data_IF_387300500590
#
_entry.id   IF_387300500590
#
_cell.length_a   1.000
_cell.length_b   1.000
_cell.length_c   1.000
_cell.angle_alpha   90.00
_cell.angle_beta   90.00
_cell.angle_gamma   90.00
#
_symmetry.space_group_name_H-M   'P 1'
#
loop_
_entity.id
_entity.type
_entity.pdbx_description
1 polymer ?
#
# COMPACT_ATOMS: atom_id res chain seq x y z
N UNK A 1 13.86 6.58 13.58
CA UNK A 1 12.46 6.42 13.24
C UNK A 1 12.98 4.90 11.98
N UNK A 2 12.36 4.22 11.91
CA UNK A 2 12.66 3.18 11.04
C UNK A 2 11.00 3.16 10.47
N UNK A 3 11.01 3.32 8.73
CA UNK A 3 10.72 2.90 7.81
C UNK A 3 10.34 1.96 7.02
N UNK A 4 9.40 1.37 6.86
CA UNK A 4 9.41 0.53 5.76
C UNK A 4 8.26 0.52 4.41
N UNK A 5 8.67 0.45 3.00
CA UNK A 5 7.75 0.28 2.39
C UNK A 5 7.17 -1.13 2.07
N UNK A 6 6.64 -1.44 2.20
CA UNK A 6 5.90 -2.83 2.00
C UNK A 6 4.89 -2.92 0.86
N UNK A 7 5.52 -3.58 -0.49
CA UNK A 7 4.90 -3.28 -1.63
C UNK A 7 3.95 -5.22 -1.47
N UNK A 8 3.04 -4.58 -1.75
CA UNK A 8 1.97 -6.15 -1.88
C UNK A 8 2.40 -6.43 -3.25
N UNK A 9 2.63 -7.40 -4.22
CA UNK A 9 2.83 -7.86 -4.78
C UNK A 9 2.80 -9.16 -5.21
N UNK A 10 3.10 -9.81 -6.48
CA UNK A 10 2.88 -11.20 -7.05
C UNK A 10 3.93 -11.63 -8.03
N UNK A 11 3.80 -13.12 -7.79
CA UNK A 11 4.83 -13.73 -9.41
C UNK A 11 5.10 -12.84 -10.12
N UNK A 12 3.70 -12.86 -10.91
CA UNK A 12 3.40 -12.37 -12.02
C UNK A 12 3.88 -11.11 -12.78
N UNK A 13 3.77 -10.87 -11.63
CA UNK A 13 4.43 -9.25 -11.65
C UNK A 13 6.45 -9.07 -11.31
N UNK A 14 6.69 -9.85 -11.09
CA UNK A 14 8.11 -10.00 -11.06
C UNK A 14 8.59 -11.24 -12.24
N UNK A 15 8.11 -12.01 -12.76
CA UNK A 15 8.10 -12.48 -14.15
C UNK A 15 8.00 -11.22 -15.50
N UNK A 16 7.03 -10.27 -15.24
CA UNK A 16 6.40 -9.99 -16.21
C UNK A 16 6.84 -8.18 -16.42
N UNK A 17 8.31 -8.14 -15.26
CA UNK A 17 9.10 -6.67 -15.02
C UNK A 17 8.26 -5.19 -14.24
N UNK A 18 7.19 -6.10 -13.72
CA UNK A 18 6.21 -5.17 -13.10
C UNK A 18 7.48 -4.16 -12.15
N UNK A 19 7.62 -5.21 -11.40
CA UNK A 19 8.52 -4.67 -10.19
C UNK A 19 9.84 -4.40 -10.65
N UNK A 20 10.20 -4.73 -11.57
CA UNK A 20 11.77 -4.17 -12.06
C UNK A 20 11.47 -2.77 -12.58
N UNK A 21 10.33 -2.56 -13.30
CA UNK A 21 9.87 -1.07 -13.39
C UNK A 21 9.84 -0.21 -12.04
N UNK A 22 9.64 -0.81 -10.93
CA UNK A 22 9.85 0.49 -9.74
C UNK A 22 11.34 0.35 -9.46
N UNK A 23 12.13 -0.88 -9.57
CA UNK A 23 13.51 -1.16 -8.75
C UNK A 23 14.15 -0.15 -10.00
N UNK A 24 14.04 0.23 -11.34
CA UNK A 24 14.43 0.82 -12.13
C UNK A 24 14.24 2.72 -12.37
N UNK A 25 12.90 2.74 -11.51
CA UNK A 25 12.09 4.20 -11.63
C UNK A 25 12.52 4.50 -10.03
N UNK A 26 11.68 4.72 -9.30
CA UNK A 26 12.05 5.41 -7.25
C UNK A 26 12.13 4.63 -6.48
N UNK A 27 12.37 2.97 -6.79
CA UNK A 27 13.34 2.96 -5.54
C UNK A 27 14.52 2.64 -5.42
N UNK A 28 15.37 3.65 -6.51
CA UNK A 28 16.76 4.20 -6.11
C UNK A 28 16.95 4.74 -5.30
N UNK A 29 15.61 6.19 -4.96
CA UNK A 29 15.63 6.95 -4.14
C UNK A 29 15.64 6.77 -2.92
N UNK A 30 15.56 5.80 -2.54
CA UNK A 30 14.89 5.47 -0.82
C UNK A 30 16.49 5.26 -0.79
N UNK A 31 17.55 4.71 -1.20
CA UNK A 31 18.76 5.07 -0.60
C UNK A 31 19.60 6.62 -0.23
N UNK A 32 18.79 7.46 -0.31
CA UNK A 32 18.93 8.77 0.36
C UNK A 32 18.39 9.05 1.73
N UNK A 33 17.39 8.17 2.06
CA UNK A 33 17.41 8.10 3.25
C UNK A 33 17.68 6.30 4.32
N UNK A 34 18.57 6.95 4.67
CA UNK A 34 19.11 5.60 5.83
C UNK A 34 17.94 4.72 6.95
N UNK A 35 17.23 5.29 7.00
CA UNK A 35 16.75 4.51 8.21
C UNK A 35 15.01 3.74 7.09
N UNK A 36 15.21 4.16 5.74
CA UNK A 36 13.74 3.75 4.99
C UNK A 36 14.36 2.71 4.41
N UNK A 37 13.49 1.71 4.28
CA UNK A 37 13.86 0.24 3.76
C UNK A 37 12.51 0.31 2.47
N UNK A 38 12.73 -0.79 1.81
CA UNK A 38 11.69 -1.64 1.25
C UNK A 38 11.30 -2.99 0.59
N UNK A 39 10.69 -3.94 0.95
CA UNK A 39 10.41 -5.13 0.48
C UNK A 39 9.05 -5.26 -0.02
N UNK A 40 8.95 -6.33 -1.67
CA UNK A 40 8.40 -6.88 -1.85
C UNK A 40 7.71 -8.00 -1.36
N UNK A 41 6.22 -8.03 -0.95
CA UNK A 41 6.05 -9.30 -0.16
C UNK A 41 5.06 -10.43 -1.01
N UNK A 42 5.32 -11.29 -1.88
CA UNK A 42 4.94 -12.50 -2.75
C UNK A 42 4.68 -13.62 -2.17
N UNK A 43 2.90 -13.92 -2.40
CA UNK A 43 2.66 -15.34 -1.60
C UNK A 43 3.21 -16.53 -2.44
N UNK A 44 3.00 -17.89 -1.97
CA UNK A 44 3.30 -18.68 -2.44
C UNK A 44 1.90 -18.90 -3.72
N UNK A 45 2.29 -19.71 -5.31
CA UNK A 45 1.30 -20.22 -6.31
C UNK A 45 2.07 -20.99 -7.08
N UNK A 46 1.52 -21.45 -8.13
CA UNK A 46 1.71 -22.35 -9.11
C UNK A 46 3.03 -21.80 -9.87
N UNK A 47 4.08 -22.17 -9.85
CA UNK A 47 5.25 -22.12 -10.33
C UNK A 47 6.55 -20.94 -9.36
N UNK A 48 5.65 -20.37 -8.16
CA UNK A 48 7.02 -19.36 -7.27
C UNK A 48 7.59 -20.69 -6.97
N UNK A 49 7.56 -21.96 -6.45
CA UNK A 49 8.29 -22.81 -5.89
C UNK A 49 9.63 -22.86 -6.32
N UNK A 50 9.36 -22.37 -8.05
CA UNK A 50 11.02 -22.57 -8.78
C UNK A 50 11.50 -21.82 -9.14
N UNK A 51 11.49 -20.22 -8.78
CA UNK A 51 11.61 -19.32 -9.06
C UNK A 51 12.84 -18.94 -7.84
N UNK A 52 14.47 -18.37 -8.31
CA UNK A 52 15.47 -17.52 -7.11
C UNK A 52 14.33 -16.30 -6.88
N UNK A 53 14.01 -15.93 -5.69
CA UNK A 53 13.67 -14.71 -5.10
C UNK A 53 14.58 -14.04 -5.39
N UNK A 54 14.09 -12.79 -5.93
CA UNK A 54 15.56 -11.34 -5.23
C UNK A 54 15.46 -11.06 -3.72
N UNK A 55 16.16 -11.12 -3.61
CA UNK A 55 16.93 -10.42 -2.41
C UNK A 55 15.89 -9.39 -1.77
N UNK A 56 15.70 -8.76 -2.25
CA UNK A 56 14.28 -8.02 -1.69
C UNK A 56 13.01 -8.05 -1.53
N UNK A 57 12.83 -9.37 -1.96
CA UNK A 57 11.44 -10.01 -2.14
C UNK A 57 11.15 -11.22 -0.93
N UNK A 58 10.01 -11.12 -0.22
CA UNK A 58 9.89 -11.81 1.07
C UNK A 58 8.71 -12.62 0.37
N UNK A 59 9.00 -13.98 0.73
CA UNK A 59 8.28 -15.28 -0.04
C UNK A 59 7.40 -15.46 1.08
N UNK A 60 5.95 -14.98 1.26
CA UNK A 60 4.89 -15.25 2.19
C UNK A 60 4.02 -16.90 1.84
N UNK A 61 5.22 -18.01 2.87
CA UNK A 61 4.77 -19.33 2.39
C UNK A 61 3.06 -19.56 2.91
N UNK A 62 2.61 -18.80 3.48
CA UNK A 62 1.43 -19.43 3.89
C UNK A 62 0.13 -18.87 3.25
N UNK A 63 0.17 -17.76 2.27
CA UNK A 63 -0.50 -16.76 1.84
C UNK A 63 -0.38 -17.10 0.36
N UNK A 64 -1.68 -17.53 -0.25
CA UNK A 64 -1.25 -17.67 -1.95
C UNK A 64 -1.25 -16.30 -2.42
N UNK A 65 -0.61 -16.56 -3.89
CA UNK A 65 -0.05 -15.44 -4.78
C UNK A 65 -1.77 -15.14 -5.93
N UNK A 66 -3.03 -14.34 -5.10
CA UNK A 66 -3.85 -14.08 -5.67
C UNK A 66 -4.40 -12.91 -5.16
N UNK A 67 -5.25 -12.32 -5.96
CA UNK A 67 -5.91 -10.69 -5.57
C UNK A 67 -6.69 -10.88 -4.24
N UNK A 68 -7.62 -12.36 -3.96
CA UNK A 68 -8.19 -12.60 -3.13
C UNK A 68 -7.61 -12.88 -1.85
N UNK A 69 -6.12 -12.93 -1.71
CA UNK A 69 -5.44 -12.86 -0.63
C UNK A 69 -4.79 -11.14 -0.41
N UNK A 70 -5.04 -10.82 -1.05
CA UNK A 70 -4.31 -9.61 -0.54
C UNK A 70 -4.37 -8.84 0.98
N UNK A 71 -5.18 -9.06 1.60
CA UNK A 71 -5.50 -8.80 2.97
C UNK A 71 -4.98 -9.45 3.76
N UNK A 72 -4.53 -10.83 3.29
CA UNK A 72 -3.34 -12.17 4.43
C UNK A 72 -2.21 -11.68 4.00
N UNK A 73 -1.59 -11.27 2.76
CA UNK A 73 -0.61 -10.59 2.42
C UNK A 73 -0.09 -9.34 3.46
N UNK A 74 -0.80 -8.04 3.17
CA UNK A 74 -1.16 -7.20 3.97
C UNK A 74 -0.74 -7.43 5.46
N UNK A 75 -1.82 -8.15 6.17
CA UNK A 75 -1.37 -8.46 7.98
C UNK A 75 -0.03 -9.40 7.64
N UNK A 76 0.76 -10.27 6.55
CA UNK A 76 1.91 -10.86 6.84
C UNK A 76 2.87 -10.19 6.84
N UNK A 77 2.86 -8.97 6.12
CA UNK A 77 4.03 -7.61 5.64
C UNK A 77 3.86 -7.17 6.96
N UNK A 78 2.74 -6.77 7.75
CA UNK A 78 3.24 -5.98 8.79
C UNK A 78 3.40 -7.10 10.01
N UNK A 79 3.13 -8.11 9.97
CA UNK A 79 3.79 -9.00 11.09
C UNK A 79 5.33 -9.22 10.69
N UNK A 80 5.41 -9.40 10.00
CA UNK A 80 6.96 -9.09 9.43
C UNK A 80 7.76 -7.71 9.60
N UNK A 81 7.07 -6.86 9.52
CA UNK A 81 7.43 -5.57 9.93
C UNK A 81 7.70 -5.54 11.35
N UNK A 82 6.92 -5.31 11.89
CA UNK A 82 6.70 -5.76 13.63
C UNK A 82 7.94 -6.21 13.59
N UNK A 83 8.01 -7.90 13.18
CA UNK A 83 9.49 -8.50 13.60
C UNK A 83 10.33 -7.94 13.71
N UNK A 84 10.72 -7.45 12.54
CA UNK A 84 11.91 -6.13 11.94
C UNK A 84 12.11 -4.81 12.97
N UNK A 85 10.91 -4.55 13.58
CA UNK A 85 11.02 -2.84 14.11
C UNK A 85 10.98 -2.05 13.74
N UNK A 86 10.07 -2.12 12.51
CA UNK A 86 9.52 -0.93 12.07
C UNK A 86 8.67 -0.04 12.91
N UNK A 87 8.64 1.52 12.63
CA UNK A 87 7.50 2.47 13.25
C UNK A 87 6.73 2.94 12.64
N UNK A 88 6.75 2.72 11.50
CA UNK A 88 5.90 2.93 10.55
C UNK A 88 5.92 2.07 9.02
N UNK A 89 4.80 1.68 8.91
CA UNK A 89 4.66 1.01 7.10
C UNK A 89 4.31 1.93 6.13
N UNK A 90 4.83 1.99 5.09
CA UNK A 90 4.06 2.70 3.65
C UNK A 90 3.84 1.49 3.03
N UNK A 91 2.68 0.80 3.02
CA UNK A 91 2.20 -0.26 2.12
C UNK A 91 1.68 0.95 0.98
N UNK A 92 2.06 -0.17 -0.18
CA UNK A 92 1.47 0.36 -1.82
C UNK A 92 1.68 -1.29 -2.82
N UNK A 93 1.30 -0.97 -3.87
CA UNK A 93 1.27 -2.39 -4.49
C UNK A 93 2.39 -1.64 -5.80
N UNK A 94 2.71 -2.58 -6.47
CA UNK A 94 3.40 -2.25 -7.61
C UNK A 94 3.06 -1.57 -8.90
N UNK A 95 2.23 -0.53 -8.99
CA UNK A 95 1.43 0.00 -9.83
C UNK A 95 1.47 1.50 -9.20
N UNK A 96 2.07 1.43 -8.01
CA UNK A 96 1.87 2.95 -7.07
C UNK A 96 3.44 3.57 -7.72
N UNK A 97 3.46 4.75 -8.53
CA UNK A 97 4.40 5.95 -8.05
C UNK A 97 4.84 6.51 -6.93
N UNK A 98 6.16 6.59 -6.75
CA UNK A 98 6.31 7.10 -5.19
C UNK A 98 7.35 8.29 -5.80
N UNK A 99 7.18 9.62 -5.37
CA UNK A 99 8.16 10.66 -4.82
C UNK A 99 8.82 10.59 -3.82
N UNK A 100 9.59 9.75 -3.34
CA UNK A 100 10.17 8.97 -2.36
C UNK A 100 10.57 10.50 -1.29
N UNK A 101 10.76 12.04 -2.11
CA UNK A 101 11.79 12.66 -0.98
C UNK A 101 10.49 13.66 -0.62
N UNK A 102 9.39 13.69 -1.45
CA UNK A 102 7.40 13.99 -0.86
C UNK A 102 7.30 13.24 0.08
N UNK A 103 6.99 11.34 -0.15
CA UNK A 103 6.68 10.45 0.63
C UNK A 103 7.59 10.87 2.11
N UNK A 104 8.83 11.44 2.15
CA UNK A 104 9.41 11.38 3.24
C UNK A 104 9.47 12.40 4.26
N UNK A 105 8.95 13.88 3.78
CA UNK A 105 8.86 14.97 4.08
C UNK A 105 7.17 15.47 4.21
N UNK A 106 6.34 14.60 4.12
CA UNK A 106 4.73 14.81 3.93
C UNK A 106 4.17 15.42 5.30
N UNK A 107 4.81 14.60 6.69
CA UNK A 107 4.52 14.63 8.20
C UNK A 107 3.50 13.54 8.73
N UNK A 108 3.75 12.49 7.76
CA UNK A 108 2.95 11.21 7.93
C UNK A 108 3.53 10.69 9.79
N UNK A 109 4.59 11.15 10.06
CA UNK A 109 4.71 10.66 11.65
C UNK A 109 4.06 11.24 12.51
N UNK A 110 3.09 12.17 12.24
CA UNK A 110 2.34 13.11 13.49
C UNK A 110 0.82 12.23 13.21
N UNK A 111 0.94 10.99 12.72
CA UNK A 111 -0.60 10.60 12.23
C UNK A 111 -0.39 9.13 11.98
N UNK A 112 -1.40 8.28 12.64
CA UNK A 112 -1.49 6.65 12.78
C UNK A 112 -2.07 6.37 11.19
N UNK A 113 -2.34 6.65 10.73
CA UNK A 113 -3.32 6.41 9.38
C UNK A 113 -3.35 7.49 8.56
N UNK A 114 -2.61 7.76 7.54
CA UNK A 114 -2.56 8.82 6.53
C UNK A 114 -2.84 8.22 4.90
N UNK A 115 -3.44 8.56 4.36
CA UNK A 115 -3.48 8.48 2.80
C UNK A 115 -4.32 9.02 2.12
N UNK A 116 -5.13 8.96 1.31
CA UNK A 116 -6.30 9.30 0.15
C UNK A 116 -7.65 8.56 1.03
N UNK A 117 -8.09 9.40 1.82
CA UNK A 117 -9.34 8.55 2.43
C UNK A 117 -10.47 8.71 1.31
N UNK A 118 -11.68 7.34 1.84
CA UNK A 118 -12.68 7.16 1.06
C UNK A 118 -13.95 7.46 2.37
N UNK A 119 -14.57 8.23 1.89
CA UNK A 119 -15.19 8.53 3.09
C UNK A 119 -14.91 9.74 4.42
N UNK A 120 -16.05 9.98 5.01
CA UNK A 120 -15.33 11.00 6.19
C UNK A 120 -15.20 10.25 7.50
N UNK A 121 -12.97 10.60 7.82
CA UNK A 121 -12.76 9.92 8.80
C UNK A 121 -13.03 10.72 10.09
N UNK A 122 -13.90 12.17 10.11
CA UNK A 122 -14.76 12.44 11.76
C UNK A 122 -16.19 11.32 11.89
N UNK A 123 -16.68 10.54 10.33
CA UNK A 123 -18.05 9.95 11.39
C UNK A 123 -17.64 8.51 11.19
N UNK A 124 -17.76 8.13 12.17
CA UNK A 124 -17.01 6.69 12.91
C UNK A 124 -18.67 5.59 12.67
N UNK A 125 -19.48 5.87 11.66
CA UNK A 125 -20.79 5.23 11.20
C UNK A 125 -20.21 4.53 10.49
N UNK A 126 -20.05 3.17 10.88
CA UNK A 126 -19.27 1.54 10.44
C UNK A 126 -21.33 1.72 9.76
N UNK A 127 -21.88 1.93 8.77
CA UNK A 127 -22.77 1.48 7.98
C UNK A 127 -22.51 0.50 7.77
N UNK A 128 -22.80 -0.53 7.82
CA UNK A 128 -23.63 -2.10 7.78
C UNK A 128 -22.69 -2.53 6.37
N UNK A 129 -22.96 -1.74 5.51
CA UNK A 129 -22.70 -1.76 3.90
C UNK A 129 -21.44 -1.09 3.09
N UNK A 130 -20.69 -0.93 4.13
CA UNK A 130 -19.33 0.26 3.30
C UNK A 130 -18.85 0.70 5.06
N UNK A 131 -17.42 0.44 4.66
CA UNK A 131 -16.83 0.78 5.71
C UNK A 131 -16.45 2.23 5.39
N UNK A 132 -16.81 3.55 5.74
CA UNK A 132 -16.84 4.93 5.53
C UNK A 132 -15.57 5.80 5.38
N UNK A 133 -14.37 5.08 6.03
CA UNK A 133 -13.67 5.53 6.28
C UNK A 133 -12.19 4.85 5.98
N UNK A 134 -11.80 4.63 4.96
CA UNK A 134 -10.49 3.64 4.95
C UNK A 134 -9.48 4.70 3.84
N UNK A 135 -8.02 4.39 3.81
CA UNK A 135 -7.00 4.86 2.82
C UNK A 135 -7.30 4.09 1.45
N UNK A 136 -7.51 4.39 0.34
CA UNK A 136 -7.40 3.85 -0.72
C UNK A 136 -6.19 2.88 -1.03
N UNK A 137 -5.63 2.15 -1.26
CA UNK A 137 -4.78 1.02 -1.29
C UNK A 137 -3.68 1.35 -2.66
N UNK A 138 -4.70 1.62 -3.35
CA UNK A 138 -3.68 1.79 -4.80
C UNK A 138 -2.55 2.93 -4.91
N UNK A 139 -3.23 4.55 -4.30
CA UNK A 139 -1.81 5.50 -3.91
C UNK A 139 -0.78 4.65 -2.79
N UNK A 140 -1.67 3.98 -1.99
CA UNK A 140 -0.69 3.78 -0.88
C UNK A 140 -1.12 4.51 0.01
N UNK A 141 -0.62 3.86 1.29
CA UNK A 141 -1.03 4.68 2.76
C UNK A 141 0.14 4.37 3.91
N UNK A 142 0.21 5.54 4.60
CA UNK A 142 0.97 5.05 5.78
C UNK A 142 0.26 4.74 6.78
N UNK A 143 0.48 3.87 7.62
CA UNK A 143 0.22 3.64 9.08
C UNK A 143 1.80 3.10 9.94
N UNK A 144 1.49 3.54 11.43
CA UNK A 144 2.27 3.55 12.36
C UNK A 144 2.22 2.12 13.33
N UNK A 145 3.58 2.37 13.79
CA UNK A 145 3.52 0.82 14.58
C UNK A 145 2.05 1.08 15.61
N UNK A 146 1.86 1.73 15.94
CA UNK A 146 0.89 1.59 17.08
C UNK A 146 -0.86 1.29 16.47
N UNK A 147 -1.13 1.68 15.10
CA UNK A 147 -2.61 1.30 14.22
C UNK A 147 -1.77 -0.35 13.95
N UNK A 148 -0.93 -0.39 13.32
CA UNK A 148 -0.56 -1.71 12.69
C UNK A 148 -0.80 -2.96 13.50
N UNK A 149 -0.01 -2.98 14.82
CA UNK A 149 -0.09 -4.08 15.87
C UNK A 149 -1.53 -4.05 16.57
N UNK A 150 -3.18 -3.43 15.47
CA UNK A 150 -4.11 -3.69 16.33
C UNK A 150 -4.60 -4.73 15.07
N UNK A 151 -3.60 -4.87 13.82
CA UNK A 151 -4.14 -5.50 12.47
C UNK A 151 -3.36 -6.86 12.78
N UNK A 152 -2.41 -7.19 13.57
CA UNK A 152 -1.38 -8.41 13.28
C UNK A 152 -2.71 -9.49 14.15
N UNK A 153 -3.35 -9.41 14.48
CA UNK A 153 -4.30 -10.77 14.82
C UNK A 153 -6.04 -10.55 14.83
N UNK A 154 -6.17 -9.17 14.04
CA UNK A 154 -7.59 -9.18 13.41
C UNK A 154 -8.11 -10.17 12.33
N UNK A 155 -9.28 -10.50 12.27
CA UNK A 155 -9.78 -11.67 11.65
C UNK A 155 -9.67 -11.10 10.13
N UNK A 156 -9.58 -12.05 9.08
CA UNK A 156 -9.08 -11.41 7.96
C UNK A 156 -10.61 -11.60 7.00
N UNK A 157 -11.44 -12.65 7.38
CA UNK A 157 -12.82 -12.91 7.03
C UNK A 157 -13.46 -12.17 7.37
N UNK A 158 -14.40 -11.63 6.94
CA UNK A 158 -15.96 -11.01 6.88
C UNK A 158 -17.31 -11.39 6.53
N UNK A 159 -18.39 -10.81 6.69
CA UNK A 159 -19.65 -11.10 5.92
C UNK A 159 -19.65 -10.37 4.94
N UNK A 160 -19.86 -10.16 3.54
CA UNK A 160 -20.19 -9.60 2.50
C UNK A 160 -21.67 -10.18 2.03
N UNK A 161 -22.46 -9.45 1.77
CA UNK A 161 -23.93 -9.67 1.49
C UNK A 161 -24.28 -11.75 1.11
N UNK A 162 -24.34 -11.88 2.83
CA UNK A 162 -24.31 -13.00 3.48
C UNK A 162 -23.57 -14.37 3.33
N UNK A 163 -22.08 -13.81 2.33
CA UNK A 163 -21.19 -14.61 2.00
C UNK A 163 -19.78 -14.02 2.90
N UNK A 164 -19.70 -15.36 3.33
CA UNK A 164 -17.63 -15.14 4.30
C UNK A 164 -16.71 -15.07 3.03
N UNK A 165 -16.39 -13.99 3.00
CA UNK A 165 -15.16 -13.93 2.36
C UNK A 165 -14.15 -12.66 3.09
N UNK A 166 -12.59 -12.74 2.26
CA UNK A 166 -11.96 -12.05 2.58
C UNK A 166 -12.39 -10.63 2.06
N UNK A 167 -12.14 -9.78 3.24
CA UNK A 167 -12.63 -7.92 2.92
C UNK A 167 -11.84 -7.70 1.73
N UNK A 168 -11.75 -6.44 0.96
CA UNK A 168 -10.55 -5.98 0.15
C UNK A 168 -9.92 -5.27 1.17
N UNK A 169 -8.66 -5.57 0.92
CA UNK A 169 -7.06 -5.09 2.26
C UNK A 169 -7.85 -3.74 2.57
N UNK A 170 -8.07 -2.50 1.59
CA UNK A 170 -7.91 -1.15 2.23
C UNK A 170 -9.07 -1.18 2.96
N UNK A 171 -10.22 -1.94 2.92
CA UNK A 171 -11.77 -1.81 3.67
C UNK A 171 -11.33 -2.83 4.60
N UNK A 172 -10.44 -3.41 4.85
CA UNK A 172 -10.26 -4.15 5.82
C UNK A 172 -9.67 -3.62 7.37
N UNK A 173 -8.45 -2.76 6.52
CA UNK A 173 -7.51 -1.97 7.56
C UNK A 173 -8.32 -1.07 7.72
N UNK A 174 -9.16 -0.05 7.55
CA UNK A 174 -10.07 0.55 7.57
C UNK A 174 -11.28 0.63 8.69
N UNK A 175 -11.59 -0.93 8.75
CA UNK A 175 -12.50 -1.31 9.47
C UNK A 175 -11.90 -1.60 10.78
N UNK A 176 -10.47 -2.33 10.39
CA UNK A 176 -10.44 -2.49 11.87
C UNK A 176 -9.84 -1.44 12.65
N UNK A 177 -9.27 -0.43 12.19
CA UNK A 177 -8.59 0.71 13.22
C UNK A 177 -9.76 1.70 13.37
N UNK A 178 -11.46 1.83 12.58
CA UNK A 178 -12.05 2.43 12.98
C UNK A 178 -12.97 1.47 14.24
N UNK A 179 -12.85 0.59 14.37
CA UNK A 179 -13.45 -0.21 16.05
C UNK A 179 -12.98 0.00 17.03
N UNK A 180 -11.83 1.09 16.86
CA UNK A 180 -10.40 1.25 17.93
C UNK A 180 -10.89 2.44 18.40
N UNK A 181 -11.49 3.44 18.29
CA UNK A 181 -11.96 4.31 18.67
C UNK A 181 -11.68 5.13 20.04
N UNK A 182 -11.67 4.57 20.98
CA UNK A 182 -11.19 4.25 22.44
C UNK A 182 -9.60 4.61 22.54
N UNK A 183 -9.21 4.45 21.65
CA UNK A 183 -7.22 4.52 21.48
C UNK A 183 -6.72 5.76 20.67
N UNK A 184 -8.09 6.68 20.33
CA UNK A 184 -7.73 7.90 19.67
C UNK A 184 -6.67 8.00 18.36
N UNK A 185 -6.64 6.90 17.73
CA UNK A 185 -5.97 7.08 16.10
C UNK A 185 -5.88 8.67 16.07
N UNK A 186 -4.49 8.75 15.52
CA UNK A 186 -5.05 9.71 14.61
C UNK A 186 -4.77 9.84 12.75
N UNK A 187 -5.66 10.25 11.80
CA UNK A 187 -5.92 10.22 10.62
C UNK A 187 -5.76 11.42 9.96
N UNK A 188 -5.15 10.91 8.82
CA UNK A 188 -4.80 12.49 7.90
C UNK A 188 -5.34 11.81 6.45
N UNK A 189 -6.55 12.86 6.06
CA UNK A 189 -6.69 12.73 4.74
C UNK A 189 -6.02 13.70 3.80
N UNK A 190 -5.34 12.86 2.36
CA UNK A 190 -4.52 13.88 2.02
C UNK A 190 -4.81 13.60 0.42
N UNK A 191 -6.04 13.29 0.20
CA UNK A 191 -6.86 13.17 -1.59
C UNK A 191 -6.05 13.53 -2.22
N UNK A 192 -5.25 15.50 -2.04
CA UNK A 192 -4.86 15.63 -3.37
C UNK A 192 -3.57 15.74 -3.37
N UNK A 193 -2.64 14.94 -2.69
CA UNK A 193 -1.36 14.42 -2.87
C UNK A 193 -1.57 12.88 -2.95
N UNK A 194 -2.44 11.89 -2.79
CA UNK A 194 -2.54 10.41 -2.85
C UNK A 194 -3.11 10.80 -3.84
N UNK A 195 -2.76 10.49 -5.25
CA UNK A 195 -3.91 10.27 -6.46
C UNK A 195 -3.99 9.12 -6.67
N UNK A 196 -5.66 8.85 -6.60
CA UNK A 196 -6.14 7.65 -6.76
C UNK A 196 -6.89 7.80 -8.35
N UNK A 197 -6.17 7.79 -9.09
CA UNK A 197 -7.01 7.75 -10.69
C UNK A 197 -6.08 8.20 -11.63
N UNK A 198 -5.59 6.83 -11.65
CA UNK A 198 -4.27 7.17 -12.71
C UNK A 198 -4.14 7.65 -14.36
N UNK A 199 -6.10 7.58 -14.70
CA UNK A 199 -5.92 8.14 -16.09
C UNK A 199 -6.66 9.52 -16.48
N UNK A 200 -7.40 9.54 -15.69
CA UNK A 200 -8.17 10.86 -16.01
C UNK A 200 -7.38 12.33 -16.01
N UNK A 201 -6.26 11.99 -15.28
CA UNK A 201 -6.19 13.79 -14.52
C UNK A 201 -4.34 13.09 -14.73
N UNK A 202 -3.55 12.73 -15.41
CA UNK A 202 -1.82 11.86 -15.54
C UNK A 202 -1.58 12.54 -16.95
N UNK A 203 -0.83 13.18 -16.68
CA UNK A 203 -0.13 13.88 -16.16
C UNK A 203 -0.66 15.21 -15.29
N UNK A 204 -0.76 15.42 -14.30
CA UNK A 204 -1.06 16.61 -13.66
C UNK A 204 0.07 17.82 -13.24
N UNK A 205 -0.45 19.13 -14.03
CA UNK A 205 0.79 19.96 -14.23
C UNK A 205 1.06 20.58 -12.78
N UNK A 206 0.26 20.29 -11.26
CA UNK A 206 0.69 20.77 -10.45
C UNK A 206 1.72 19.62 -9.52
N UNK A 207 2.53 20.40 -9.22
CA UNK A 207 4.17 19.70 -8.82
C UNK A 207 3.72 19.09 -7.21
N UNK A 208 2.53 18.59 -6.98
CA UNK A 208 1.82 18.66 -5.78
C UNK A 208 2.10 16.83 -5.10
N UNK A 209 1.77 16.14 -6.03
CA UNK A 209 1.59 15.20 -6.18
C UNK A 209 3.02 14.13 -5.23
N UNK A 210 2.02 13.18 -4.02
CA UNK A 210 3.56 12.77 -3.22
C UNK A 210 3.56 11.20 -3.87
N UNK A 211 2.51 10.48 -4.12
CA UNK A 211 1.73 9.38 -4.85
C UNK A 211 0.97 9.24 -6.00
N UNK A 212 0.84 8.16 -7.08
CA UNK A 212 0.02 7.59 -7.81
C UNK A 212 -0.23 6.77 -8.23
N UNK A 213 -1.41 6.03 -8.44
CA UNK A 213 -1.89 4.70 -8.70
C UNK A 213 -2.48 5.21 -10.06
N UNK A 214 -1.17 4.14 -10.93
CA UNK A 214 -0.95 3.59 -12.24
C UNK A 214 -2.06 3.07 -13.09
N UNK A 215 -3.04 2.17 -12.55
CA UNK A 215 -3.94 1.48 -12.88
C UNK A 215 -5.32 2.44 -12.65
N UNK A 216 -5.89 1.71 -13.77
CA UNK A 216 -7.95 2.20 -13.70
C UNK A 216 -8.50 1.22 -14.50
N UNK A 217 -9.70 1.12 -14.16
CA UNK A 217 -10.53 -0.02 -14.77
C UNK A 217 -10.65 0.13 -16.39
N UNK A 218 -10.34 1.10 -17.59
CA UNK A 218 -10.22 1.56 -18.53
C UNK A 218 -8.47 1.12 -18.68
N UNK A 219 -7.96 1.68 -18.19
CA UNK A 219 -6.11 1.52 -18.21
C UNK A 219 -5.60 0.47 -17.37
N UNK A 220 -5.30 -1.13 -17.74
CA UNK A 220 -4.74 -1.74 -16.58
C UNK A 220 -3.28 -1.01 -16.64
N UNK A 221 -2.37 -1.30 -15.46
CA UNK A 221 -0.97 -1.37 -15.28
C UNK A 221 -0.41 -1.97 -16.32
N UNK A 222 0.91 -1.48 -16.89
CA UNK A 222 1.85 -1.81 -17.51
C UNK A 222 2.92 -0.92 -17.24
N UNK A 223 4.16 -1.88 -17.22
CA UNK A 223 5.32 -0.92 -16.85
C UNK A 223 6.07 0.01 -17.42
N UNK A 224 5.40 -0.19 -19.05
CA UNK A 224 5.43 1.45 -19.32
C UNK A 224 4.95 2.99 -18.93
N UNK A 225 3.60 2.60 -17.94
CA UNK A 225 3.03 3.72 -17.55
C UNK A 225 3.96 4.16 -16.19
N UNK A 226 5.37 3.28 -15.81
CA UNK A 226 5.87 3.54 -14.61
C UNK A 226 6.56 4.44 -14.91
N UNK A 227 7.61 3.80 -16.33
CA UNK A 227 8.47 4.50 -16.80
C UNK A 227 8.60 6.15 -17.13
N UNK A 228 6.87 6.02 -17.69
CA UNK A 228 6.37 7.61 -18.26
C UNK A 228 5.83 8.44 -16.94
N UNK A 229 5.32 7.85 -15.55
CA UNK A 229 5.25 8.55 -14.30
C UNK A 229 6.68 8.67 -14.03
N UNK A 230 7.99 8.16 -14.17
CA UNK A 230 9.06 8.46 -13.89
C UNK A 230 9.66 9.70 -14.80
N UNK A 231 9.44 9.69 -16.20
CA UNK A 231 10.18 10.74 -16.96
C UNK A 231 9.11 11.54 -16.81
N UNK A 232 7.77 11.91 -16.52
CA UNK A 232 7.43 13.14 -16.02
C UNK A 232 7.35 13.91 -14.86
N UNK A 233 7.73 13.06 -13.66
CA UNK A 233 7.61 13.77 -12.17
C UNK A 233 9.86 13.92 -11.92
N UNK A 234 9.97 13.17 -12.54
CA UNK A 234 11.60 13.51 -12.34
C UNK A 234 12.34 14.63 -12.65
N UNK A 235 11.70 15.48 -13.35
CA UNK A 235 11.81 16.54 -13.85
C UNK A 235 11.21 17.82 -13.44
N UNK A 236 10.30 17.73 -12.61
CA UNK A 236 9.95 18.39 -11.71
C UNK A 236 10.24 19.11 -10.36
#
# INVERSE_FOLDING_TARGET
>A
MRCLIAISSCYEYERNGNNNAMRETWLPDIRRFKDLHYRFFVGVGQGAEHTVTPADCILLRDVPDDYGNLTYKTQSSLRWAHRHEYDFVFRCFPDTYCRVDRLMSCGFEQYDYYGDFRGDPSTNEVSHQRAQNYASGGPGYWISKRAYELLLHAPVLGVWRDEITPYTEDLWTGNILGRHLDLHLRYFDDTHRFINRGSRYWPRKDNIAITAHLSCPDHPYTKDRMYAAHAHWRNL
#
